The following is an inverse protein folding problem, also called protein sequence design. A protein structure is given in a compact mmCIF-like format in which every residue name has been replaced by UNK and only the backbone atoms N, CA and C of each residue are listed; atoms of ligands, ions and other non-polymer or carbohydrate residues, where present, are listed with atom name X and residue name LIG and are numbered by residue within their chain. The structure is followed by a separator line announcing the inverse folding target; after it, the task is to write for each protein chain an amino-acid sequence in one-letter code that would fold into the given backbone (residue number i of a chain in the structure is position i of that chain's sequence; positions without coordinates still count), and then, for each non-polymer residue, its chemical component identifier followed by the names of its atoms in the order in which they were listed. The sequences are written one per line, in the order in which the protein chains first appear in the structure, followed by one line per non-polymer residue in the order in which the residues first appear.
data_IF_322472451267
#
_entry.id   IF_322472451267
#
_cell.length_a   1.000
_cell.length_b   1.000
_cell.length_c   1.000
_cell.angle_alpha   90.00
_cell.angle_beta   90.00
_cell.angle_gamma   90.00
#
_symmetry.space_group_name_H-M   'P 1'
#
loop_
_entity.id
_entity.type
_entity.pdbx_description
1 polymer ?
#
# COMPACT_ATOMS: atom_id res chain seq x y z
N UNK A 1 24.16 -25.67 15.27
CA UNK A 1 23.52 -26.07 13.93
C UNK A 1 24.87 -25.23 13.20
N UNK A 2 25.20 -25.60 11.98
CA UNK A 2 26.44 -25.64 11.10
C UNK A 2 25.85 -24.62 10.22
N UNK A 3 27.40 -23.34 10.01
CA UNK A 3 27.47 -22.47 9.73
C UNK A 3 28.08 -22.99 8.11
N UNK A 4 27.41 -21.82 7.15
CA UNK A 4 28.28 -22.02 5.46
C UNK A 4 28.31 -20.87 5.39
N UNK A 5 29.42 -20.10 4.89
CA UNK A 5 29.61 -18.97 4.32
C UNK A 5 29.13 -19.21 2.94
N UNK A 6 28.04 -17.88 3.05
CA UNK A 6 27.79 -17.48 1.50
C UNK A 6 27.33 -16.05 1.50
N UNK A 7 27.72 -15.44 0.36
CA UNK A 7 27.07 -14.63 -0.24
C UNK A 7 25.80 -14.24 -1.00
N UNK A 8 24.98 -15.54 -1.61
CA UNK A 8 24.15 -15.52 -2.46
C UNK A 8 24.89 -16.29 -3.74
N UNK A 9 25.84 -15.71 -4.33
CA UNK A 9 26.71 -15.02 -5.51
C UNK A 9 26.95 -13.88 -5.76
N UNK A 10 26.93 -12.85 -4.77
CA UNK A 10 26.93 -11.46 -5.08
C UNK A 10 28.06 -11.00 -5.59
N UNK A 11 29.44 -11.64 -5.69
CA UNK A 11 30.25 -11.53 -5.87
C UNK A 11 30.37 -11.59 -7.48
N UNK A 12 29.64 -12.21 -8.07
CA UNK A 12 29.44 -12.53 -9.40
C UNK A 12 28.94 -11.01 -10.02
N UNK A 13 28.48 -10.00 -9.69
CA UNK A 13 27.86 -8.88 -9.96
C UNK A 13 28.75 -7.67 -9.23
N UNK A 14 29.19 -7.42 -8.50
CA UNK A 14 29.80 -6.27 -7.17
C UNK A 14 30.74 -6.99 -6.65
N UNK A 15 31.83 -6.01 -6.93
CA UNK A 15 33.06 -6.13 -6.35
C UNK A 15 33.12 -5.82 -4.54
N UNK A 16 32.34 -4.86 -4.37
CA UNK A 16 32.43 -4.10 -2.68
C UNK A 16 31.59 -5.30 -1.96
N UNK A 17 32.45 -6.10 -0.73
CA UNK A 17 31.66 -6.74 0.22
C UNK A 17 30.96 -6.15 0.89
N UNK A 18 31.39 -4.45 1.97
CA UNK A 18 30.67 -3.89 3.01
C UNK A 18 29.42 -3.20 2.16
N UNK A 19 28.80 -3.91 2.82
CA UNK A 19 26.91 -3.68 2.50
C UNK A 19 25.74 -4.28 2.98
N UNK A 20 24.78 -3.51 2.96
CA UNK A 20 23.41 -4.18 3.94
C UNK A 20 22.55 -4.79 3.34
N UNK A 21 23.07 -5.48 2.61
CA UNK A 21 22.58 -6.76 1.51
C UNK A 21 21.68 -8.09 1.56
N UNK A 22 21.59 -8.00 3.57
CA UNK A 22 21.41 -9.47 3.58
C UNK A 22 19.73 -9.99 3.55
N UNK A 23 19.39 -8.93 2.93
CA UNK A 23 18.07 -9.09 2.23
C UNK A 23 17.96 -10.15 1.33
N UNK A 24 18.72 -9.41 0.03
CA UNK A 24 18.98 -10.43 -0.89
C UNK A 24 19.65 -11.38 -1.05
N UNK A 25 20.85 -11.45 0.20
CA UNK A 25 21.48 -12.87 -0.09
C UNK A 25 20.53 -13.70 0.45
N UNK A 26 19.63 -13.33 1.42
CA UNK A 26 19.14 -14.22 2.72
C UNK A 26 18.08 -15.22 1.00
N UNK A 27 17.43 -14.37 0.63
CA UNK A 27 16.72 -14.86 -0.56
C UNK A 27 17.39 -15.68 -1.77
N UNK A 28 18.09 -15.13 -2.09
CA UNK A 28 19.05 -15.92 -3.01
C UNK A 28 19.45 -17.38 -2.73
N UNK A 29 19.92 -17.06 -1.69
CA UNK A 29 20.25 -19.00 -0.51
C UNK A 29 18.94 -19.55 -0.86
N UNK A 30 18.19 -19.22 -0.12
CA UNK A 30 16.57 -19.85 0.54
C UNK A 30 16.18 -20.21 -1.17
N UNK A 31 16.30 -19.39 -2.20
CA UNK A 31 15.47 -20.42 -3.49
C UNK A 31 16.36 -20.36 -4.55
N UNK A 32 17.65 -20.23 -4.39
CA UNK A 32 18.53 -20.76 -5.54
C UNK A 32 18.41 -19.88 -6.72
N UNK A 33 17.96 -18.79 -6.19
CA UNK A 33 17.89 -17.06 -7.95
C UNK A 33 19.15 -17.09 -7.80
N UNK A 34 19.24 -16.03 -8.88
CA UNK A 34 20.28 -16.18 -9.26
C UNK A 34 20.60 -14.66 -8.20
N UNK A 35 21.15 -14.05 -7.61
CA UNK A 35 21.62 -12.91 -6.95
C UNK A 35 21.14 -11.53 -7.33
N UNK A 36 21.81 -11.25 -9.05
CA UNK A 36 21.06 -10.20 -9.64
C UNK A 36 19.51 -10.07 -9.63
N UNK A 37 19.01 -11.50 -10.33
CA UNK A 37 17.54 -11.67 -10.37
C UNK A 37 16.59 -10.85 -9.29
N UNK A 38 17.33 -11.24 -7.73
CA UNK A 38 16.54 -11.13 -6.86
C UNK A 38 16.99 -9.64 -6.44
N UNK A 39 17.88 -9.20 -6.76
CA UNK A 39 18.59 -7.88 -6.68
C UNK A 39 17.62 -6.77 -7.10
N UNK A 40 16.95 -6.69 -8.52
CA UNK A 40 16.28 -6.32 -9.36
C UNK A 40 14.75 -6.63 -8.67
N UNK A 41 14.44 -7.54 -8.11
CA UNK A 41 12.96 -7.35 -8.07
C UNK A 41 12.90 -6.58 -6.73
N UNK A 42 13.54 -6.97 -5.62
CA UNK A 42 13.50 -6.12 -4.81
C UNK A 42 13.24 -4.68 -4.91
N UNK A 43 14.02 -3.92 -5.86
CA UNK A 43 13.68 -3.01 -6.18
C UNK A 43 13.30 -2.35 -7.03
N UNK A 44 12.60 -3.04 -7.85
CA UNK A 44 11.56 -2.54 -8.67
C UNK A 44 9.98 -3.04 -7.48
N UNK A 45 10.24 -3.63 -6.91
CA UNK A 45 8.89 -3.50 -5.33
C UNK A 45 9.21 -2.55 -4.42
N UNK A 46 10.23 -1.91 -4.44
CA UNK A 46 11.00 -0.51 -3.66
C UNK A 46 10.30 0.67 -4.62
N UNK A 47 10.13 0.58 -5.46
CA UNK A 47 9.49 2.16 -6.57
C UNK A 47 8.31 2.05 -6.44
N UNK A 48 7.14 1.32 -5.79
CA UNK A 48 6.06 0.99 -4.87
C UNK A 48 5.88 1.49 -3.69
N UNK A 49 6.91 2.11 -3.06
CA UNK A 49 6.71 2.73 -2.12
C UNK A 49 6.49 3.86 -1.49
N UNK A 50 5.23 4.36 -0.86
CA UNK A 50 4.97 5.52 -0.81
C UNK A 50 6.16 6.57 0.05
N UNK A 51 6.23 7.91 0.00
CA UNK A 51 7.00 8.50 0.55
C UNK A 51 6.41 8.49 1.64
N UNK A 52 7.12 8.78 3.03
CA UNK A 52 6.50 9.30 3.87
C UNK A 52 7.72 9.96 5.11
N UNK A 53 7.09 10.70 5.81
CA UNK A 53 8.45 11.29 6.79
C UNK A 53 8.68 10.53 7.68
N UNK A 54 8.76 9.03 7.87
CA UNK A 54 9.36 8.39 7.98
C UNK A 54 10.66 7.55 7.53
N UNK A 55 10.40 7.78 6.21
CA UNK A 55 10.94 7.03 5.14
C UNK A 55 11.50 7.84 4.02
N UNK A 56 12.53 8.77 4.80
CA UNK A 56 13.67 9.75 4.12
C UNK A 56 14.00 8.82 2.79
N UNK A 57 14.43 7.31 2.70
CA UNK A 57 14.75 6.92 1.68
C UNK A 57 13.77 6.07 1.42
N UNK A 58 13.90 5.68 -0.28
CA UNK A 58 13.51 4.01 -0.26
C UNK A 58 14.09 2.87 -0.22
N UNK A 59 13.46 1.91 0.01
CA UNK A 59 14.37 0.57 -0.01
C UNK A 59 15.06 0.37 -0.76
N UNK A 60 16.34 -0.40 -0.52
CA UNK A 60 17.54 -0.68 -1.78
C UNK A 60 18.20 -2.14 -1.47
N UNK A 61 18.23 -2.84 -2.49
CA UNK A 61 18.29 -4.71 -2.13
C UNK A 61 20.03 -4.08 -1.83
N UNK A 62 20.98 -3.46 -1.75
CA UNK A 62 21.79 -3.06 -1.57
C UNK A 62 22.44 -2.45 -0.12
N UNK A 63 21.24 -1.74 0.32
CA UNK A 63 21.90 -0.78 1.55
C UNK A 63 20.24 -1.66 2.61
N UNK A 64 19.59 -1.52 2.45
CA UNK A 64 18.92 -2.22 3.65
C UNK A 64 17.36 -2.11 2.67
N UNK A 65 16.50 -3.19 3.13
CA UNK A 65 14.76 -3.02 2.60
C UNK A 65 14.07 -3.09 4.03
N UNK A 66 12.84 -2.29 3.58
CA UNK A 66 11.61 -2.04 4.43
C UNK A 66 11.73 -3.13 4.62
N UNK A 67 10.50 -3.98 5.76
CA UNK A 67 10.09 -5.35 6.03
C UNK A 67 8.66 -4.89 5.15
N UNK A 68 7.87 -4.00 5.05
CA UNK A 68 6.76 -4.29 4.24
C UNK A 68 7.02 -4.44 2.95
N UNK A 69 8.43 -3.92 2.29
CA UNK A 69 9.10 -4.12 0.60
C UNK A 69 9.76 -6.00 0.74
N UNK A 70 10.01 -5.78 1.83
CA UNK A 70 10.37 -7.62 2.33
C UNK A 70 8.88 -8.74 2.04
N UNK A 71 8.33 -8.26 2.73
CA UNK A 71 6.65 -9.10 2.92
C UNK A 71 6.15 -9.17 1.44
N UNK A 72 6.08 -8.36 0.47
CA UNK A 72 5.66 -8.08 -0.26
C UNK A 72 6.31 -8.53 -1.40
N UNK A 73 7.67 -8.49 -1.52
CA UNK A 73 8.19 -9.66 -2.56
C UNK A 73 8.59 -11.15 -2.37
N UNK A 74 8.69 -11.51 -0.91
CA UNK A 74 8.44 -12.63 -0.46
C UNK A 74 6.95 -13.56 -0.20
N UNK A 75 6.08 -12.97 -0.10
CA UNK A 75 4.90 -13.26 -0.19
C UNK A 75 4.31 -13.34 -1.26
N UNK A 76 3.93 -12.05 -2.20
CA UNK A 76 3.51 -11.58 -3.37
C UNK A 76 4.14 -12.10 -4.60
N UNK A 77 5.00 -11.82 -4.40
CA UNK A 77 6.23 -11.99 -6.01
C UNK A 77 6.34 -13.17 -6.22
N UNK A 78 7.39 -14.15 -4.99
CA UNK A 78 7.85 -15.60 -5.03
C UNK A 78 6.92 -16.45 -4.47
N UNK A 79 5.83 -15.89 -3.95
CA UNK A 79 4.98 -16.90 -3.04
C UNK A 79 4.83 -17.83 -1.99
N UNK A 80 5.85 -17.31 -1.17
CA UNK A 80 6.28 -17.68 0.19
C UNK A 80 5.72 -18.01 1.54
N UNK A 81 5.01 -18.68 1.87
CA UNK A 81 4.24 -18.69 3.34
C UNK A 81 5.21 -17.88 4.70
N UNK A 82 4.88 -16.76 5.27
CA UNK A 82 5.26 -16.25 6.32
C UNK A 82 4.38 -17.40 7.74
N UNK A 83 5.63 -17.78 8.55
CA UNK A 83 5.49 -18.61 9.86
C UNK A 83 6.21 -18.22 11.09
N UNK A 84 5.15 -17.41 11.71
CA UNK A 84 5.54 -16.58 12.80
C UNK A 84 5.83 -17.72 13.69
N UNK A 85 7.48 -17.24 14.70
CA UNK A 85 7.50 -17.86 15.69
C UNK A 85 7.68 -17.41 17.19
N UNK A 86 6.95 -16.11 16.89
CA UNK A 86 6.56 -15.15 18.09
C UNK A 86 5.42 -13.96 18.19
N UNK A 87 4.19 -13.90 19.20
CA UNK A 87 3.29 -13.22 19.38
C UNK A 87 3.81 -11.38 19.49
N UNK A 88 3.23 -10.48 19.58
CA UNK A 88 3.63 -9.42 19.81
C UNK A 88 3.53 -9.42 21.94
N UNK A 89 4.45 -9.06 22.35
CA UNK A 89 4.35 -9.19 23.85
C UNK A 89 4.76 -10.85 24.18
N UNK A 90 5.44 -11.54 23.58
CA UNK A 90 4.76 -13.07 24.17
C UNK A 90 6.72 -13.27 24.31
N UNK A 91 7.24 -12.23 24.27
CA UNK A 91 9.09 -12.61 24.61
C UNK A 91 9.50 -13.81 23.11
N UNK A 92 10.49 -14.29 23.48
CA UNK A 92 11.09 -14.61 22.24
C UNK A 92 10.85 -16.54 22.93
N UNK A 93 10.34 -17.00 21.26
CA UNK A 93 9.79 -18.12 21.79
C UNK A 93 10.62 -19.32 21.30
N UNK A 94 11.46 -19.02 20.41
CA UNK A 94 12.34 -19.84 19.29
C UNK A 94 13.82 -19.09 19.60
N UNK A 95 14.42 -19.83 19.10
CA UNK A 95 15.85 -19.63 18.55
C UNK A 95 16.42 -19.72 17.89
N UNK A 96 17.30 -19.49 16.96
CA UNK A 96 18.67 -19.65 16.10
C UNK A 96 19.24 -21.10 16.77
N UNK A 97 18.99 -22.00 16.85
CA UNK A 97 19.19 -23.62 17.32
C UNK A 97 19.09 -24.54 16.31
N UNK A 98 19.99 -25.52 16.50
CA UNK A 98 19.09 -26.83 15.45
C UNK A 98 17.82 -27.11 16.03
N UNK A 99 17.81 -27.19 17.89
CA UNK A 99 16.38 -28.07 17.92
C UNK A 99 15.34 -27.39 18.00
N UNK A 100 15.23 -26.13 17.57
CA UNK A 100 14.31 -25.06 18.04
C UNK A 100 13.61 -25.15 16.15
N UNK A 101 13.99 -25.26 15.13
CA UNK A 101 14.16 -24.88 13.92
C UNK A 101 14.06 -26.42 13.07
N UNK A 102 13.13 -26.44 11.66
CA UNK A 102 13.64 -27.51 10.77
C UNK A 102 14.93 -27.45 10.47
N UNK A 103 14.76 -28.67 10.19
CA UNK A 103 16.31 -29.36 9.87
C UNK A 103 16.18 -29.83 8.22
N UNK A 104 14.96 -29.61 7.71
CA UNK A 104 14.92 -30.05 6.00
C UNK A 104 14.56 -28.83 5.11
N UNK A 105 14.84 -28.86 4.01
CA UNK A 105 14.14 -27.44 3.07
C UNK A 105 14.61 -26.37 3.20
N UNK A 106 14.59 -25.55 2.95
CA UNK A 106 14.76 -23.78 2.28
C UNK A 106 13.56 -23.02 3.45
N UNK A 107 14.24 -22.49 4.30
CA UNK A 107 14.08 -20.73 5.15
C UNK A 107 14.74 -19.73 4.47
N UNK A 108 13.77 -18.39 4.65
CA UNK A 108 14.41 -17.21 4.64
C UNK A 108 13.46 -17.02 6.27
N UNK A 109 14.79 -17.31 7.18
CA UNK A 109 14.61 -16.25 9.02
C UNK A 109 14.91 -15.11 8.97
N UNK A 110 13.65 -14.56 9.52
CA UNK A 110 13.40 -13.31 9.89
C UNK A 110 14.14 -12.94 11.60
N UNK A 111 14.94 -12.65 11.79
CA UNK A 111 15.65 -11.97 12.82
C UNK A 111 15.58 -10.24 13.06
N UNK A 112 16.15 -10.07 14.35
CA UNK A 112 16.45 -8.52 14.92
C UNK A 112 17.31 -7.82 13.74
N UNK A 113 16.43 -7.29 13.18
CA UNK A 113 17.27 -6.24 12.00
C UNK A 113 17.94 -6.82 10.97
N UNK A 114 17.96 -8.48 10.84
CA UNK A 114 18.45 -9.22 9.36
C UNK A 114 17.78 -10.24 9.53
N UNK A 115 17.88 -10.76 7.86
CA UNK A 115 17.54 -11.82 7.17
C UNK A 115 18.86 -12.98 7.29
N UNK A 116 18.56 -13.74 7.08
CA UNK A 116 19.39 -15.01 6.97
C UNK A 116 18.70 -16.42 6.65
N UNK A 117 19.61 -16.80 5.69
CA UNK A 117 18.84 -18.87 4.98
C UNK A 117 19.51 -19.53 6.21
N UNK A 118 17.87 -20.52 6.21
CA UNK A 118 18.75 -21.95 6.89
C UNK A 118 17.88 -22.67 5.72
N UNK A 119 18.94 -23.77 5.10
CA UNK A 119 18.61 -24.71 4.46
C UNK A 119 19.32 -25.81 4.91
N UNK A 120 18.55 -27.06 4.84
CA UNK A 120 18.83 -28.32 4.76
C UNK A 120 19.44 -28.33 6.72
N UNK A 121 19.00 -27.55 7.52
CA UNK A 121 19.48 -27.31 8.83
C UNK A 121 20.53 -26.48 9.06
N UNK A 122 21.45 -26.43 8.10
CA UNK A 122 22.35 -25.26 7.83
C UNK A 122 21.96 -23.93 7.82
N UNK A 123 23.06 -22.63 8.40
CA UNK A 123 22.60 -21.47 8.30
C UNK A 123 23.83 -21.15 7.48
N UNK A 124 23.39 -20.35 6.23
CA UNK A 124 23.61 -19.96 5.10
C UNK A 124 23.76 -17.83 5.33
N UNK A 125 25.30 -17.56 5.82
CA UNK A 125 24.97 -16.17 5.85
C UNK A 125 26.62 -15.68 5.23
N UNK A 126 26.75 -14.40 5.74
CA UNK A 126 28.56 -13.86 5.68
C UNK A 126 29.30 -13.89 6.87
N UNK A 127 28.23 -14.17 7.91
CA UNK A 127 29.05 -14.57 9.43
C UNK A 127 28.18 -15.51 9.94
N UNK A 128 28.10 -15.97 11.37
CA UNK A 128 27.60 -17.04 11.79
C UNK A 128 26.39 -16.14 12.73
N UNK A 129 25.48 -15.67 12.45
CA UNK A 129 24.34 -14.59 12.66
C UNK A 129 23.76 -15.52 14.42
N UNK A 130 24.29 -16.08 14.67
CA UNK A 130 23.39 -17.04 15.38
C UNK A 130 23.16 -16.72 17.17
N UNK A 131 24.38 -15.95 17.15
CA UNK A 131 24.72 -15.62 18.70
C UNK A 131 25.10 -17.09 19.61
N UNK A 132 25.55 -18.02 18.92
CA UNK A 132 25.76 -19.36 20.05
C UNK A 132 24.48 -19.93 20.27
N UNK A 133 23.51 -20.16 19.20
CA UNK A 133 22.22 -20.52 19.09
C UNK A 133 21.02 -19.44 20.16
N UNK A 134 21.58 -18.09 20.46
CA UNK A 134 20.78 -17.57 21.50
C UNK A 134 19.47 -16.52 20.92
N UNK A 135 19.97 -16.41 19.65
CA UNK A 135 19.51 -15.42 18.82
C UNK A 135 17.95 -15.63 18.65
N UNK A 136 17.27 -14.58 18.50
CA UNK A 136 15.69 -14.95 18.56
C UNK A 136 15.28 -15.12 17.08
N UNK A 137 14.62 -15.72 16.56
CA UNK A 137 13.89 -15.94 15.03
C UNK A 137 12.26 -15.13 15.15
N UNK A 138 11.98 -14.25 14.96
CA UNK A 138 10.83 -14.13 14.90
C UNK A 138 9.58 -14.53 13.94
N UNK A 139 9.80 -15.09 13.18
CA UNK A 139 9.48 -16.26 12.46
C UNK A 139 10.30 -16.07 10.52
N UNK A 140 10.14 -17.02 9.50
CA UNK A 140 10.45 -17.40 8.57
C UNK A 140 9.40 -17.74 7.50
N UNK A 141 9.87 -17.45 6.52
CA UNK A 141 9.21 -17.87 5.29
C UNK A 141 9.60 -19.17 4.82
N UNK A 142 8.82 -19.95 3.83
CA UNK A 142 9.14 -21.09 3.70
C UNK A 142 7.92 -21.24 2.45
N UNK A 143 8.67 -22.30 1.44
CA UNK A 143 7.92 -22.86 0.09
C UNK A 143 6.55 -22.95 0.50
N UNK A 144 5.06 -22.88 -0.01
CA UNK A 144 3.76 -23.14 -0.03
C UNK A 144 3.86 -24.88 0.05
N UNK A 145 3.10 -25.30 0.55
CA UNK A 145 2.80 -26.92 0.24
C UNK A 145 1.77 -27.26 -0.78
N UNK A 146 2.02 -28.02 -1.81
CA UNK A 146 1.19 -28.48 -2.56
C UNK A 146 -0.57 -27.93 -2.16
N UNK A 147 -0.98 -28.09 -1.49
CA UNK A 147 -2.50 -27.30 -1.02
C UNK A 147 -2.81 -26.37 -1.17
N UNK A 148 -1.40 -25.32 -0.08
CA UNK A 148 -1.60 -23.78 0.03
C UNK A 148 -1.22 -23.28 -1.52
N UNK A 149 -0.47 -23.99 -2.05
CA UNK A 149 -0.80 -23.73 -4.20
C UNK A 149 -1.88 -23.36 -4.77
N UNK A 150 -2.32 -24.46 -4.55
CA UNK A 150 -3.62 -24.93 -4.89
C UNK A 150 -5.15 -23.45 -4.75
N UNK A 151 -4.80 -23.89 -3.30
CA UNK A 151 -5.49 -22.63 -2.72
C UNK A 151 -5.19 -21.10 -2.98
N UNK A 152 -4.22 -21.27 -3.54
CA UNK A 152 -3.87 -19.72 -3.75
C UNK A 152 -3.94 -19.27 -4.88
N UNK A 153 -4.05 -20.26 -6.04
CA UNK A 153 -4.40 -20.24 -7.39
C UNK A 153 -5.77 -19.98 -7.24
N UNK A 154 -6.94 -20.95 -7.03
CA UNK A 154 -8.19 -20.83 -6.66
C UNK A 154 -8.85 -19.39 -6.36
N UNK A 155 -7.74 -18.83 -5.13
CA UNK A 155 -7.98 -17.37 -4.77
C UNK A 155 -7.98 -16.21 -5.72
N UNK A 156 -6.96 -16.39 -6.64
CA UNK A 156 -6.39 -15.49 -7.79
C UNK A 156 -7.12 -15.67 -8.95
N UNK A 157 -7.76 -16.78 -9.06
CA UNK A 157 -9.12 -16.86 -10.36
C UNK A 157 -10.09 -16.27 -10.12
N UNK A 158 -10.71 -16.13 -8.54
CA UNK A 158 -11.87 -15.74 -8.04
C UNK A 158 -11.03 -14.10 -8.02
N UNK A 159 -10.43 -13.46 -7.53
CA UNK A 159 -9.97 -12.49 -7.64
C UNK A 159 -10.27 -11.39 -9.02
N UNK A 160 -9.57 -12.53 -9.95
CA UNK A 160 -9.76 -11.62 -11.35
C UNK A 160 -11.00 -11.86 -11.95
N UNK A 161 -11.44 -13.02 -11.86
CA UNK A 161 -13.30 -12.78 -12.52
C UNK A 161 -14.46 -11.67 -11.57
N UNK A 162 -13.54 -11.25 -10.30
CA UNK A 162 -14.26 -10.25 -9.87
C UNK A 162 -13.98 -8.56 -10.43
N UNK A 163 -12.69 -8.94 -10.80
CA UNK A 163 -11.49 -7.78 -11.28
C UNK A 163 -12.52 -7.31 -12.51
N UNK A 164 -13.25 -8.64 -13.64
CA UNK A 164 -13.13 -8.37 -14.86
C UNK A 164 -15.25 -7.72 -14.35
N UNK A 165 -15.85 -8.58 -13.48
CA UNK A 165 -17.16 -8.24 -13.05
C UNK A 165 -17.30 -6.53 -12.98
N UNK A 166 -16.38 -6.27 -11.65
CA UNK A 166 -16.61 -4.91 -11.45
C UNK A 166 -16.08 -4.22 -12.76
N UNK A 167 -14.88 -4.25 -13.57
CA UNK A 167 -15.19 -3.30 -15.05
C UNK A 167 -16.45 -3.26 -15.78
N UNK A 168 -16.87 -4.52 -16.14
CA UNK A 168 -18.15 -4.48 -16.60
C UNK A 168 -19.16 -3.80 -16.38
N UNK A 169 -19.57 -3.42 -15.08
CA UNK A 169 -20.29 -3.10 -14.18
C UNK A 169 -20.11 -1.45 -14.12
N UNK A 170 -18.51 -1.11 -14.48
CA UNK A 170 -18.32 0.65 -14.06
C UNK A 170 -18.90 1.02 -15.59
N UNK A 171 -18.20 0.05 -16.87
CA UNK A 171 -18.57 0.32 -18.08
C UNK A 171 -20.41 0.55 -18.21
N UNK A 172 -20.67 -0.45 -17.63
CA UNK A 172 -22.49 0.01 -17.86
C UNK A 172 -22.50 0.92 -17.37
N UNK A 173 -22.47 1.65 -16.24
CA UNK A 173 -22.57 2.93 -15.40
C UNK A 173 -22.22 4.24 -16.05
N UNK A 174 -21.51 3.73 -16.85
CA UNK A 174 -20.68 4.97 -17.73
C UNK A 174 -21.31 5.17 -18.66
N UNK A 175 -22.16 4.35 -19.36
CA UNK A 175 -22.73 4.20 -20.63
C UNK A 175 -24.22 5.19 -20.05
N UNK A 176 -24.70 4.69 -18.55
CA UNK A 176 -25.87 5.47 -18.23
C UNK A 176 -26.08 6.34 -17.62
N UNK A 177 -24.41 7.04 -16.61
CA UNK A 177 -24.30 8.04 -16.65
C UNK A 177 -24.40 9.10 -18.04
N UNK A 178 -23.51 8.45 -19.49
CA UNK A 178 -23.45 9.37 -20.86
C UNK A 178 -24.90 9.70 -21.27
N UNK A 179 -25.74 8.39 -21.09
CA UNK A 179 -26.88 8.91 -21.65
C UNK A 179 -27.89 10.16 -20.90
N UNK A 180 -27.98 9.93 -19.51
CA UNK A 180 -28.48 10.89 -18.45
C UNK A 180 -28.05 12.12 -19.09
N UNK A 181 -26.49 12.65 -19.30
CA UNK A 181 -26.11 13.54 -19.37
C UNK A 181 -26.58 14.17 -21.19
N UNK A 182 -26.74 13.55 -21.65
CA UNK A 182 -26.77 13.93 -23.40
C UNK A 182 -28.60 14.40 -23.10
N UNK A 183 -29.48 13.60 -22.32
CA UNK A 183 -30.88 13.54 -22.04
C UNK A 183 -31.05 15.56 -21.45
N UNK A 184 -30.01 15.05 -20.27
CA UNK A 184 -30.14 16.69 -19.48
C UNK A 184 -29.77 18.01 -20.67
N UNK A 185 -28.67 17.99 -20.77
CA UNK A 185 -28.15 18.82 -22.10
C UNK A 185 -29.28 18.86 -23.03
N UNK A 186 -29.96 17.95 -23.55
CA UNK A 186 -31.26 18.17 -24.54
C UNK A 186 -32.11 19.29 -23.91
N UNK A 187 -32.98 19.08 -22.77
CA UNK A 187 -33.57 19.91 -21.55
C UNK A 187 -32.95 21.03 -21.79
N UNK A 188 -31.87 21.22 -21.21
CA UNK A 188 -31.12 22.34 -21.00
C UNK A 188 -30.99 23.35 -21.95
N UNK A 189 -31.06 22.92 -23.17
CA UNK A 189 -31.31 23.74 -24.64
C UNK A 189 -32.41 24.20 -24.74
N UNK A 190 -33.38 23.27 -24.57
CA UNK A 190 -35.06 23.13 -24.87
C UNK A 190 -35.55 24.35 -23.92
N UNK A 191 -34.89 24.36 -22.68
CA UNK A 191 -35.69 25.40 -21.92
C UNK A 191 -34.65 26.67 -21.74
N UNK A 192 -33.70 26.71 -22.30
CA UNK A 192 -32.70 28.10 -21.92
C UNK A 192 -33.37 29.53 -22.26
N UNK A 193 -33.58 29.71 -23.52
CA UNK A 193 -34.84 30.85 -24.02
C UNK A 193 -35.51 31.36 -23.05
N UNK A 194 -36.83 30.43 -22.70
CA UNK A 194 -37.64 30.64 -21.66
C UNK A 194 -36.85 30.89 -20.40
N UNK A 195 -35.96 30.48 -19.86
CA UNK A 195 -35.02 31.03 -18.09
C UNK A 195 -34.71 32.14 -18.80
N UNK A 196 -33.94 32.70 -19.86
CA UNK A 196 -33.47 33.84 -20.01
C UNK A 196 -34.40 34.94 -20.19
N UNK A 197 -35.40 34.61 -20.72
CA UNK A 197 -37.01 35.47 -20.46
C UNK A 197 -37.31 35.97 -19.33
N UNK A 198 -37.91 34.99 -18.53
CA UNK A 198 -38.28 34.82 -17.28
C UNK A 198 -36.80 35.74 -16.45
N UNK A 199 -35.52 35.54 -16.27
CA UNK A 199 -34.32 36.01 -15.82
C UNK A 199 -34.45 37.61 -16.16
N UNK A 200 -34.49 38.05 -17.34
CA UNK A 200 -34.78 39.44 -18.30
C UNK A 200 -35.81 39.97 -17.27
N UNK A 201 -36.92 39.79 -17.12
CA UNK A 201 -38.36 40.28 -16.69
C UNK A 201 -38.10 39.83 -15.29
N UNK A 202 -37.72 39.24 -14.40
CA UNK A 202 -37.13 39.15 -13.14
C UNK A 202 -36.16 40.63 -12.79
N UNK A 203 -35.19 40.84 -13.80
CA UNK A 203 -34.43 41.98 -13.69
C UNK A 203 -34.57 43.30 -13.69
N UNK A 204 -35.75 43.14 -14.54
CA UNK A 204 -36.59 44.50 -14.92
C UNK A 204 -37.68 45.05 -13.42
N UNK A 205 -38.27 43.57 -12.78
CA UNK A 205 -39.16 43.86 -11.83
C UNK A 205 -38.43 44.41 -10.64
N UNK A 206 -37.03 43.82 -10.27
CA UNK A 206 -36.54 43.98 -9.33
C UNK A 206 -35.64 45.41 -9.61
N UNK A 207 -35.75 46.13 -10.48
CA UNK A 207 -35.27 47.71 -10.78
C UNK A 207 -36.15 48.46 -10.44
N UNK A 208 -37.21 47.98 -11.02
CA UNK A 208 -39.04 48.86 -10.46
C UNK A 208 -38.68 49.20 -8.94
N UNK A 209 -38.76 47.72 -8.59
CA UNK A 209 -39.04 47.69 -6.94
C UNK A 209 -38.68 48.80 -5.98
N UNK A 210 -36.81 48.56 -6.81
CA UNK A 210 -35.47 49.51 -6.20
C UNK A 210 -35.86 50.74 -6.08
N UNK A 211 -36.62 51.18 -7.14
CA UNK A 211 -36.95 52.17 -7.59
C UNK A 211 -37.78 53.09 -6.75
N UNK A 212 -38.97 51.82 -6.59
CA UNK A 212 -39.90 52.76 -6.48
C UNK A 212 -39.90 52.26 -4.46
N UNK A 213 -38.47 51.72 -3.98
CA UNK A 213 -38.71 52.04 -2.41
C UNK A 213 -37.56 53.19 -2.51
N UNK A 214 -36.38 54.00 -3.32
CA UNK A 214 -35.82 54.77 -2.93
C UNK A 214 -36.66 56.04 -3.43
N UNK A 215 -38.14 56.34 -4.33
CA UNK A 215 -39.00 57.20 -4.17
C UNK A 215 -39.87 57.25 -2.67
N UNK A 216 -40.01 56.12 -2.02
CA UNK A 216 -40.58 56.00 -0.58
C UNK A 216 -40.38 57.34 0.33
N UNK A 217 -40.99 58.39 0.82
CA UNK A 217 -40.64 59.18 1.56
C UNK A 217 -40.25 58.56 3.18
N UNK A 218 -38.79 58.74 3.66
CA UNK A 218 -38.12 58.58 4.52
C UNK A 218 -38.68 58.45 5.72
N UNK A 219 -39.67 57.59 6.11
CA UNK A 219 -40.46 57.40 7.32
C UNK A 219 -39.25 57.82 8.04
N UNK A 220 -39.80 59.31 9.25
CA UNK A 220 -38.98 59.99 9.87
C UNK A 220 -38.55 58.62 11.22
N UNK A 221 -37.71 57.76 11.35
CA UNK A 221 -37.27 57.40 12.79
C UNK A 221 -37.80 57.81 13.68
N UNK A 222 -37.53 58.63 14.02
CA UNK A 222 -37.84 59.46 15.42
C UNK A 222 -39.33 59.83 16.07
N UNK A 223 -40.56 58.65 15.64
CA UNK A 223 -41.28 58.79 16.43
C UNK A 223 -41.78 57.52 17.23
N UNK A 224 -40.55 56.68 17.42
CA UNK A 224 -40.79 55.51 18.43
C UNK A 224 -40.01 55.51 19.65
N UNK A 225 -38.60 56.26 19.64
CA UNK A 225 -37.74 56.20 20.53
C UNK A 225 -37.97 57.17 21.44
N UNK A 226 -39.15 58.00 21.45
CA UNK A 226 -39.23 58.94 22.61
C UNK A 226 -40.90 58.43 23.66
N UNK A 227 -41.35 57.81 23.25
CA UNK A 227 -42.60 57.51 24.42
C UNK A 227 -42.08 56.40 25.52
N UNK A 228 -40.88 56.03 26.00
CA UNK A 228 -40.84 55.18 27.21
C UNK A 228 -39.64 55.24 27.62
N UNK A 229 -39.12 57.10 28.44
CA UNK A 229 -38.43 57.17 28.99
C UNK A 229 -38.72 58.33 30.10
N UNK A 230 -40.12 57.91 30.77
CA UNK A 230 -40.86 58.41 31.49
C UNK A 230 -41.77 58.13 32.22
N UNK A 231 -42.17 56.94 33.21
CA UNK A 231 -42.85 56.67 34.25
C UNK A 231 -42.03 55.07 34.96
#
# INVERSE_FOLDING_TARGET
MDFVYSTGGRENYFKKADVRDCVTRAIANATGMDYLEVYNGINEEAKKEHASKRKAKRSSARNGVYTGTVKRYIERVLGWVWVPCMGIGTGCQVHLKESELPSTGSYILNLSGHLSCLKDGKLYDTYDCSRNGTRCVYGYWRMPTALEEEMFAQTRQQQEEYKEFVAKEKEELAKKKAQVKKHNDKIKKQYAPKINKLKSQLRKLEREMQKQLLEMPKLEKNSWARRNIND
#
